data_IF_666988386377
#
_entry.id   IF_666988386377
#
_cell.length_a   1.000
_cell.length_b   1.000
_cell.length_c   1.000
_cell.angle_alpha   90.00
_cell.angle_beta   90.00
_cell.angle_gamma   90.00
#
_symmetry.space_group_name_H-M   'P 1'
#
loop_
_entity.id
_entity.type
_entity.pdbx_description
1 polymer ?
#
# COMPACT_ATOMS: atom_id res chain seq x y z
N UNK A 1 13.29 27.36 -37.34
CA UNK A 1 12.79 26.03 -36.73
C UNK A 1 12.15 25.69 -35.54
N UNK A 2 10.84 25.71 -34.47
CA UNK A 2 10.53 26.09 -33.48
C UNK A 2 10.58 24.58 -32.87
N UNK A 3 11.29 24.71 -31.92
CA UNK A 3 11.39 23.79 -30.80
C UNK A 3 10.51 24.44 -28.87
N UNK A 4 9.48 24.29 -29.36
CA UNK A 4 8.64 24.30 -28.13
C UNK A 4 8.68 23.62 -26.72
N UNK A 5 9.20 23.75 -25.83
CA UNK A 5 9.46 22.52 -24.93
C UNK A 5 8.71 23.38 -23.64
N UNK A 6 7.93 21.97 -23.26
CA UNK A 6 6.22 22.31 -22.64
C UNK A 6 6.48 21.76 -21.41
N UNK A 7 6.42 22.62 -20.22
CA UNK A 7 6.01 22.29 -18.70
C UNK A 7 5.06 21.64 -18.17
N UNK A 8 5.14 20.92 -17.50
CA UNK A 8 4.12 20.46 -16.46
C UNK A 8 4.82 19.45 -15.33
N UNK A 9 4.03 20.45 -14.51
CA UNK A 9 4.43 20.05 -12.45
C UNK A 9 4.18 18.55 -12.33
N UNK A 10 5.01 17.89 -11.43
CA UNK A 10 4.95 17.24 -10.76
C UNK A 10 4.80 17.34 -9.05
N UNK A 11 3.76 18.29 -9.01
CA UNK A 11 4.20 18.51 -7.28
C UNK A 11 4.27 17.35 -6.35
N UNK A 12 5.65 17.57 -6.02
CA UNK A 12 6.15 16.83 -4.99
C UNK A 12 5.72 17.26 -3.34
N UNK A 13 4.43 17.02 -3.30
CA UNK A 13 3.92 17.01 -1.99
C UNK A 13 4.26 16.61 -1.01
N UNK A 14 5.11 17.62 -0.10
CA UNK A 14 5.41 16.87 1.33
C UNK A 14 4.57 17.06 2.42
N UNK A 15 5.08 15.90 3.04
CA UNK A 15 5.00 16.24 4.52
C UNK A 15 5.91 15.86 5.61
N UNK A 16 7.20 16.33 5.20
CA UNK A 16 8.22 16.29 5.76
C UNK A 16 8.20 17.60 6.73
N UNK A 17 7.60 17.89 7.95
CA UNK A 17 8.32 18.96 8.93
C UNK A 17 8.28 17.92 10.27
N UNK A 18 9.91 18.38 11.06
CA UNK A 18 10.60 19.29 10.77
C UNK A 18 12.49 18.45 10.59
N UNK A 19 13.14 19.64 9.88
CA UNK A 19 14.16 18.95 9.19
C UNK A 19 15.01 19.91 10.64
N UNK A 20 15.95 19.06 11.36
CA UNK A 20 17.42 19.70 12.00
C UNK A 20 18.23 18.87 11.53
N UNK A 21 19.09 19.53 10.68
CA UNK A 21 20.24 18.19 10.89
C UNK A 21 21.88 19.05 11.56
N UNK A 22 22.64 18.36 11.97
CA UNK A 22 23.56 17.77 11.64
C UNK A 22 24.18 16.43 12.41
N UNK A 23 24.52 15.17 12.06
CA UNK A 23 25.79 14.12 12.16
C UNK A 23 25.56 12.95 10.98
N UNK A 24 26.31 12.56 10.28
CA UNK A 24 26.15 11.39 9.96
C UNK A 24 26.10 10.40 10.51
N UNK A 25 24.85 9.89 10.78
CA UNK A 25 24.65 8.50 11.23
C UNK A 25 23.72 7.92 10.89
N UNK A 26 23.90 6.90 9.54
CA UNK A 26 23.46 6.27 9.24
C UNK A 26 22.96 4.46 9.74
N UNK A 27 22.00 4.87 10.87
CA UNK A 27 20.94 4.22 11.84
C UNK A 27 19.96 4.03 10.93
N UNK A 28 19.93 2.91 10.24
CA UNK A 28 18.98 2.10 9.03
C UNK A 28 17.97 1.64 10.67
N UNK A 29 17.47 2.10 11.25
CA UNK A 29 16.82 2.19 12.10
C UNK A 29 14.95 2.02 10.78
N UNK A 30 14.92 1.13 10.36
CA UNK A 30 13.91 0.47 9.48
C UNK A 30 12.49 0.68 9.75
N UNK A 31 12.49 1.75 10.61
CA UNK A 31 10.44 2.04 11.03
C UNK A 31 10.30 1.82 9.51
N UNK A 32 9.83 0.90 9.01
CA UNK A 32 9.57 0.79 7.85
C UNK A 32 7.71 1.48 7.45
N UNK A 33 7.46 2.45 7.79
CA UNK A 33 6.21 2.32 7.37
C UNK A 33 5.53 2.37 6.32
N UNK A 34 4.89 1.49 6.32
CA UNK A 34 4.55 1.26 5.15
C UNK A 34 3.43 2.09 4.38
N UNK A 35 3.29 2.42 2.96
CA UNK A 35 1.97 3.27 2.49
C UNK A 35 0.89 2.67 2.98
N UNK A 36 -0.07 3.47 3.38
CA UNK A 36 -1.78 3.54 3.55
C UNK A 36 -2.06 3.27 1.89
N UNK A 37 -2.41 1.96 1.61
CA UNK A 37 -3.29 2.19 0.43
C UNK A 37 -5.05 2.03 0.37
N UNK A 38 -5.34 3.01 -0.98
CA UNK A 38 -7.11 2.79 -0.80
C UNK A 38 -6.94 3.38 -2.24
N UNK A 39 -8.76 3.14 -2.33
CA UNK A 39 -8.77 3.28 -3.80
C UNK A 39 -8.86 4.53 -4.35
N UNK A 40 -8.51 4.66 -5.57
CA UNK A 40 -7.78 5.35 -6.93
C UNK A 40 -6.23 5.95 -6.86
N UNK A 41 -5.65 4.49 -5.60
CA UNK A 41 -4.19 5.29 -6.00
C UNK A 41 -3.56 4.59 -6.96
N UNK A 42 -2.00 4.18 -6.99
CA UNK A 42 -1.16 3.81 -8.33
C UNK A 42 -0.37 3.52 -7.68
N UNK A 43 0.39 2.31 -8.64
CA UNK A 43 2.35 2.15 -8.70
C UNK A 43 2.35 1.31 -8.03
N UNK A 44 4.34 0.71 -7.15
CA UNK A 44 4.46 -0.46 -6.95
C UNK A 44 3.91 -1.16 -5.89
N UNK A 45 3.70 -0.39 -4.43
CA UNK A 45 2.85 -0.79 -3.60
C UNK A 45 1.80 -1.47 -4.18
N UNK A 46 1.03 -1.06 -5.08
CA UNK A 46 -0.64 -1.54 -5.85
C UNK A 46 -0.33 -3.02 -6.19
N UNK A 47 0.80 -2.44 -6.85
CA UNK A 47 1.07 -3.64 -7.55
C UNK A 47 1.24 -5.29 -6.82
N UNK A 48 2.04 -4.90 -5.90
CA UNK A 48 2.25 -6.16 -4.55
C UNK A 48 0.93 -6.53 -4.12
N UNK A 49 0.60 -5.77 -3.88
CA UNK A 49 -1.11 -5.77 -3.27
C UNK A 49 -2.17 -6.82 -4.25
N UNK A 50 -1.76 -6.26 -5.27
CA UNK A 50 -2.58 -6.80 -6.56
C UNK A 50 -1.94 -8.36 -6.23
N UNK A 51 -0.68 -8.11 -6.53
CA UNK A 51 0.25 -9.74 -6.83
C UNK A 51 -0.17 -10.38 -5.45
N UNK A 52 0.07 -10.03 -4.10
CA UNK A 52 -0.35 -10.86 -3.24
C UNK A 52 -1.80 -11.31 -3.16
N UNK A 53 -2.65 -10.44 -3.34
CA UNK A 53 -4.33 -10.80 -3.73
C UNK A 53 -4.49 -12.43 -5.03
N UNK A 54 -3.91 -12.14 -5.72
CA UNK A 54 -3.95 -13.10 -7.12
C UNK A 54 -3.10 -14.24 -6.29
N UNK A 55 -2.14 -14.45 -6.04
CA UNK A 55 -1.49 -15.42 -5.22
C UNK A 55 -2.52 -16.31 -4.33
N UNK A 56 -3.30 -15.59 -3.69
CA UNK A 56 -4.26 -15.77 -2.38
C UNK A 56 -5.39 -16.45 -3.39
N UNK A 57 -5.69 -16.31 -4.39
CA UNK A 57 -6.97 -16.60 -5.18
C UNK A 57 -7.92 -16.15 -5.95
N UNK A 58 -7.60 -14.54 -5.77
CA UNK A 58 -9.07 -13.34 -5.80
C UNK A 58 -8.19 -13.05 -7.43
N UNK A 59 -9.52 -13.03 -8.21
CA UNK A 59 -9.34 -12.74 -9.68
C UNK A 59 -9.36 -11.04 -10.18
N UNK A 60 -8.10 -10.49 -10.28
CA UNK A 60 -7.73 -9.11 -10.66
C UNK A 60 -6.81 -9.04 -12.07
N UNK A 61 -7.06 -7.71 -11.82
CA UNK A 61 -5.92 -7.38 -13.01
C UNK A 61 -4.48 -6.82 -12.12
N UNK A 62 -3.23 -7.23 -13.14
CA UNK A 62 -2.57 -6.79 -12.68
C UNK A 62 -1.67 -5.63 -13.33
N UNK A 63 -2.31 -4.13 -12.84
CA UNK A 63 -1.89 -3.12 -13.74
C UNK A 63 -1.21 -1.85 -12.82
N UNK A 64 -0.61 -2.02 -11.37
CA UNK A 64 -1.20 -1.36 -10.47
C UNK A 64 -1.83 -0.35 -9.69
N UNK A 65 -3.02 -0.37 -10.21
CA UNK A 65 -4.29 0.73 -9.94
C UNK A 65 -5.06 0.18 -9.31
N UNK A 66 -5.36 0.36 -8.03
CA UNK A 66 -6.50 0.47 -7.08
C UNK A 66 -7.57 0.95 -7.56
N UNK A 67 -8.33 -0.02 -8.54
CA UNK A 67 -10.01 0.15 -9.11
C UNK A 67 -10.38 -0.86 -8.23
N UNK A 68 -11.94 -0.73 -8.50
CA UNK A 68 -13.00 -1.50 -7.64
C UNK A 68 -12.59 -2.97 -7.03
N UNK A 69 -12.36 -3.02 -8.46
CA UNK A 69 -11.60 -4.94 -8.51
C UNK A 69 -11.01 -5.09 -7.21
N UNK A 70 -9.75 -4.50 -6.99
CA UNK A 70 -8.78 -4.09 -5.94
C UNK A 70 -9.35 -4.30 -4.79
N UNK A 71 -10.45 -3.51 -4.30
CA UNK A 71 -10.61 -2.88 -3.60
C UNK A 71 -11.66 -4.14 -2.76
N UNK A 72 -12.52 -3.92 -3.62
CA UNK A 72 -13.68 -5.89 -3.77
C UNK A 72 -12.52 -6.75 -2.88
N UNK A 73 -11.47 -7.12 -3.76
CA UNK A 73 -10.82 -8.83 -3.24
C UNK A 73 -9.95 -8.04 -1.79
N UNK A 74 -9.58 -6.64 -1.55
CA UNK A 74 -8.91 -6.59 -0.18
C UNK A 74 -10.14 -6.67 0.55
N UNK A 75 -11.56 -6.30 0.55
CA UNK A 75 -12.46 -6.28 1.17
C UNK A 75 -12.81 -7.61 1.43
N UNK A 76 -12.63 -8.69 0.89
CA UNK A 76 -12.79 -10.27 0.81
C UNK A 76 -11.67 -10.79 1.91
N UNK A 77 -10.35 -9.79 1.10
CA UNK A 77 -9.17 -10.63 2.44
C UNK A 77 -9.18 -10.46 3.67
N UNK A 78 -9.71 -9.17 3.85
CA UNK A 78 -10.03 -8.65 5.70
C UNK A 78 -11.18 -9.43 6.09
N UNK A 79 -12.46 -9.38 5.45
CA UNK A 79 -13.23 -10.24 6.17
C UNK A 79 -12.71 -11.78 6.18
N UNK A 80 -12.04 -12.77 5.13
CA UNK A 80 -11.25 -13.79 5.39
C UNK A 80 -10.65 -13.72 6.27
N UNK A 81 -9.69 -13.02 6.42
CA UNK A 81 -8.30 -13.52 7.54
C UNK A 81 -9.55 -12.75 9.00
N UNK A 82 -10.38 -12.41 9.26
CA UNK A 82 -11.17 -12.11 10.73
C UNK A 82 -12.06 -13.61 11.04
N UNK A 83 -12.16 -14.51 10.24
CA UNK A 83 -12.61 -15.88 10.22
C UNK A 83 -12.12 -17.11 9.86
N UNK A 84 -10.59 -16.73 9.52
CA UNK A 84 -9.87 -17.54 10.17
C UNK A 84 -9.68 -17.86 11.69
N UNK A 85 -10.02 -18.40 12.10
CA UNK A 85 -9.97 -19.04 13.79
C UNK A 85 -8.33 -19.22 14.53
N UNK A 86 -7.78 -18.66 13.62
CA UNK A 86 -6.17 -18.61 14.32
C UNK A 86 -5.99 -17.23 15.61
N UNK A 87 -5.16 -17.85 16.43
CA UNK A 87 -4.95 -16.36 17.45
C UNK A 87 -3.92 -15.28 17.10
N UNK A 88 -4.78 -14.77 16.39
CA UNK A 88 -4.48 -13.64 15.45
C UNK A 88 -4.59 -12.40 16.63
N UNK A 89 -3.68 -11.77 17.06
CA UNK A 89 -3.88 -10.57 17.72
C UNK A 89 -5.20 -9.16 17.12
N UNK A 90 -5.02 -9.05 15.97
CA UNK A 90 -5.50 -8.48 15.11
C UNK A 90 -6.50 -8.85 14.27
N UNK A 91 -7.36 -7.63 14.47
CA UNK A 91 -8.92 -7.78 13.88
C UNK A 91 -8.10 -6.44 12.71
N UNK A 92 -8.70 -6.51 11.78
CA UNK A 92 -8.48 -6.05 10.95
C UNK A 92 -10.38 -5.55 10.27
N UNK A 93 -10.03 -3.81 10.25
CA UNK A 93 -11.24 -3.09 9.54
C UNK A 93 -11.53 -3.73 8.09
N UNK A 94 -13.15 -4.12 7.96
CA UNK A 94 -13.30 -4.62 6.54
C UNK A 94 -13.53 -3.44 6.13
N UNK A 95 -12.59 -2.60 5.92
CA UNK A 95 -12.97 -0.94 4.91
C UNK A 95 -11.95 -0.79 3.68
N UNK A 96 -11.47 -1.85 2.95
CA UNK A 96 -11.23 -1.33 1.40
C UNK A 96 -9.77 -0.94 1.68
N UNK A 97 -9.13 -0.59 2.95
CA UNK A 97 -7.68 0.13 3.31
C UNK A 97 -6.80 -0.33 3.25
N UNK A 98 -5.44 -0.04 2.85
CA UNK A 98 -4.12 -1.04 3.25
C UNK A 98 -3.40 -0.11 4.17
N UNK A 99 -4.00 -0.12 5.64
CA UNK A 99 -3.51 -0.01 6.65
C UNK A 99 -2.10 -0.42 7.61
N UNK A 100 -1.93 0.12 8.50
CA UNK A 100 -0.33 -0.96 9.14
C UNK A 100 -0.65 -2.51 9.68
N UNK A 101 -2.05 -2.87 9.94
CA UNK A 101 -3.34 -3.72 10.32
C UNK A 101 -2.82 -4.59 8.99
N UNK A 102 -3.66 -4.24 8.00
CA UNK A 102 -3.55 -5.29 6.99
C UNK A 102 -2.29 -5.40 6.40
N UNK A 103 -1.47 -4.46 6.62
CA UNK A 103 0.02 -4.86 6.04
C UNK A 103 0.72 -6.18 6.80
N UNK A 104 0.19 -6.02 8.25
CA UNK A 104 0.64 -6.78 8.73
C UNK A 104 0.13 -8.35 8.53
N UNK A 105 -0.85 -8.43 8.54
CA UNK A 105 -1.47 -9.25 8.04
C UNK A 105 -1.55 -9.72 6.84
N UNK A 106 -0.96 -9.44 5.79
CA UNK A 106 -0.47 -9.54 4.44
C UNK A 106 0.97 -10.43 4.97
N UNK A 107 1.56 -10.05 5.55
CA UNK A 107 3.04 -10.37 6.17
C UNK A 107 3.33 -11.57 6.69
N UNK A 108 2.09 -11.67 7.49
CA UNK A 108 1.88 -13.23 8.06
C UNK A 108 1.05 -14.07 7.16
N UNK A 109 0.62 -13.81 5.88
CA UNK A 109 0.10 -14.54 4.87
C UNK A 109 0.98 -15.08 3.94
N UNK A 110 2.44 -14.26 3.91
CA UNK A 110 3.55 -14.52 3.01
C UNK A 110 4.21 -16.12 2.54
#
# INVERSE_FOLDING_TARGET
MQTKTINSHSTVANNSASVNVPVVNNTFAYTTHLPRLQFGMAGEAVRFLQKFLISHGYNLIFDGQFGPQTEGALMAFQYDYNHLGQSNPDVLLVDGVVGKETWRAISNKL
#
